data_IF_181019208340
#
_entry.id   IF_181019208340
#
_cell.length_a   1.000
_cell.length_b   1.000
_cell.length_c   1.000
_cell.angle_alpha   90.00
_cell.angle_beta   90.00
_cell.angle_gamma   90.00
#
_symmetry.space_group_name_H-M   'P 1'
#
loop_
_entity.id
_entity.type
_entity.pdbx_description
1 polymer ?
#
# COMPACT_ATOMS: atom_id res chain seq x y z
N UNK A 1 -27.79 67.10 -24.31
CA UNK A 1 -28.14 66.19 -24.05
C UNK A 1 -28.01 65.68 -22.54
N UNK A 2 -29.26 66.57 -21.62
CA UNK A 2 -29.37 66.23 -20.44
C UNK A 2 -29.54 64.60 -19.80
N UNK A 3 -28.51 63.87 -19.45
CA UNK A 3 -28.56 62.61 -18.88
C UNK A 3 -29.67 62.37 -17.53
N UNK A 4 -30.68 61.86 -18.27
CA UNK A 4 -31.60 61.97 -16.86
C UNK A 4 -31.06 61.37 -15.86
N UNK A 5 -30.88 62.02 -14.57
CA UNK A 5 -30.06 61.08 -13.37
C UNK A 5 -30.77 59.96 -13.31
N UNK A 6 -31.89 59.32 -13.71
CA UNK A 6 -32.33 58.08 -13.41
C UNK A 6 -31.61 56.89 -14.42
N UNK A 7 -30.86 57.37 -15.42
CA UNK A 7 -30.46 57.09 -16.52
C UNK A 7 -28.89 56.47 -15.81
N UNK A 8 -28.35 57.99 -15.28
CA UNK A 8 -26.44 57.72 -14.22
C UNK A 8 -26.80 56.66 -13.73
N UNK A 9 -27.60 56.52 -12.50
CA UNK A 9 -28.09 55.84 -11.69
C UNK A 9 -27.96 54.26 -12.03
N UNK A 10 -29.38 54.11 -13.14
CA UNK A 10 -29.36 52.71 -13.34
C UNK A 10 -27.69 52.34 -13.95
N UNK A 11 -26.82 53.04 -14.73
CA UNK A 11 -25.48 52.61 -15.27
C UNK A 11 -24.57 52.06 -14.52
N UNK A 12 -24.78 53.05 -13.23
CA UNK A 12 -23.66 52.92 -12.02
C UNK A 12 -24.43 51.93 -11.15
N UNK A 13 -25.73 51.59 -10.88
CA UNK A 13 -26.17 50.22 -10.60
C UNK A 13 -25.80 48.89 -11.62
N UNK A 14 -25.76 49.26 -12.69
CA UNK A 14 -25.77 47.68 -13.84
C UNK A 14 -24.29 47.58 -13.49
N UNK A 15 -23.24 48.45 -13.92
CA UNK A 15 -21.90 48.49 -13.51
C UNK A 15 -21.31 47.69 -12.42
N UNK A 16 -22.04 47.89 -11.13
CA UNK A 16 -21.59 47.56 -9.80
C UNK A 16 -22.04 46.12 -9.92
N UNK A 17 -23.13 45.41 -10.39
CA UNK A 17 -23.66 44.65 -9.95
C UNK A 17 -22.64 43.66 -11.11
N UNK A 18 -22.58 43.85 -12.56
CA UNK A 18 -21.47 43.09 -13.38
C UNK A 18 -20.24 42.81 -12.29
N UNK A 19 -19.98 43.67 -11.74
CA UNK A 19 -18.34 43.83 -11.37
C UNK A 19 -18.68 42.63 -10.01
N UNK A 20 -19.41 42.90 -8.71
CA UNK A 20 -19.72 42.03 -8.00
C UNK A 20 -20.01 40.52 -8.16
N UNK A 21 -20.61 40.05 -9.26
CA UNK A 21 -20.85 38.98 -10.23
C UNK A 21 -19.55 37.97 -10.58
N UNK A 22 -18.91 39.20 -11.31
CA UNK A 22 -17.76 39.01 -11.57
C UNK A 22 -16.54 38.70 -10.50
N UNK A 23 -16.70 39.32 -9.31
CA UNK A 23 -15.89 39.14 -8.61
C UNK A 23 -16.34 37.52 -7.69
N UNK A 24 -17.42 37.98 -7.78
CA UNK A 24 -18.18 36.30 -6.90
C UNK A 24 -17.96 35.17 -7.44
N UNK A 25 -17.83 34.97 -9.00
CA UNK A 25 -17.41 33.61 -10.47
C UNK A 25 -16.05 33.80 -9.62
N UNK A 26 -15.39 34.60 -9.99
CA UNK A 26 -14.09 34.25 -9.48
C UNK A 26 -14.09 33.47 -7.92
N UNK A 27 -14.93 34.15 -6.99
CA UNK A 27 -14.00 33.65 -6.15
C UNK A 27 -14.84 32.25 -6.07
N UNK A 28 -16.06 31.92 -6.42
CA UNK A 28 -16.55 30.33 -6.76
C UNK A 28 -15.79 29.55 -6.89
N UNK A 29 -15.40 29.96 -8.23
CA UNK A 29 -14.37 29.01 -9.19
C UNK A 29 -13.52 28.67 -8.53
N UNK A 30 -12.50 29.69 -7.69
CA UNK A 30 -11.23 29.31 -6.57
C UNK A 30 -11.72 28.32 -5.47
N UNK A 31 -13.04 28.64 -5.02
CA UNK A 31 -13.15 27.92 -3.90
C UNK A 31 -13.63 26.86 -4.04
N UNK A 32 -14.61 26.28 -5.41
CA UNK A 32 -14.48 24.81 -5.73
C UNK A 32 -13.21 24.15 -6.17
N UNK A 33 -12.51 24.55 -6.97
CA UNK A 33 -11.04 24.12 -7.49
C UNK A 33 -10.34 23.61 -5.62
N UNK A 34 -10.41 24.75 -4.67
CA UNK A 34 -10.12 24.10 -3.56
C UNK A 34 -9.97 23.15 -2.63
N UNK A 35 -11.76 23.25 -2.70
CA UNK A 35 -12.81 22.04 -1.90
C UNK A 35 -12.92 20.73 -2.64
N UNK A 36 -12.38 20.69 -4.16
CA UNK A 36 -12.10 19.54 -5.14
C UNK A 36 -10.21 18.71 -4.60
N UNK A 37 -9.71 20.00 -4.15
CA UNK A 37 -8.37 19.36 -4.10
C UNK A 37 -8.72 18.75 -3.05
N UNK A 38 -9.63 19.65 -1.66
CA UNK A 38 -9.40 19.04 -0.38
C UNK A 38 -10.69 17.34 -0.38
N UNK A 39 -11.53 17.39 -1.15
CA UNK A 39 -12.43 16.35 -1.15
C UNK A 39 -11.28 15.06 -1.66
N UNK A 40 -10.31 15.23 -2.81
CA UNK A 40 -9.71 14.06 -3.44
C UNK A 40 -8.84 13.68 -2.37
N UNK A 41 -8.03 14.84 -1.72
CA UNK A 41 -6.98 14.54 -0.32
C UNK A 41 -7.76 13.39 0.44
N UNK A 42 -8.86 13.65 1.02
CA UNK A 42 -9.38 13.39 1.44
C UNK A 42 -10.06 11.98 1.94
N UNK A 43 -10.80 11.52 0.69
CA UNK A 43 -11.19 10.16 -0.17
C UNK A 43 -9.50 9.59 -0.16
N UNK A 44 -8.37 10.09 -0.97
CA UNK A 44 -7.46 8.92 -0.49
C UNK A 44 -6.97 9.03 1.03
N UNK A 45 -6.84 9.87 1.87
CA UNK A 45 -6.66 9.57 3.12
C UNK A 45 -7.25 8.39 3.86
N UNK A 46 -8.99 8.61 3.64
CA UNK A 46 -9.42 7.85 3.93
C UNK A 46 -9.37 5.94 3.09
N UNK A 47 -8.78 5.88 1.56
CA UNK A 47 -8.65 4.69 1.62
C UNK A 47 -7.10 4.39 1.84
N UNK A 48 -6.37 5.42 2.55
CA UNK A 48 -4.96 5.07 1.97
C UNK A 48 -5.39 4.27 3.89
N UNK A 49 -6.23 4.69 5.36
CA UNK A 49 -6.22 4.35 6.53
C UNK A 49 -6.52 3.35 6.19
N UNK A 50 -8.01 2.99 5.45
CA UNK A 50 -8.15 1.23 5.07
C UNK A 50 -7.68 0.76 4.67
N UNK A 51 -6.34 0.75 3.56
CA UNK A 51 -5.64 0.29 3.19
C UNK A 51 -4.52 -0.48 4.32
N UNK A 52 -4.38 0.36 5.10
CA UNK A 52 -3.05 0.48 6.21
C UNK A 52 -3.86 -0.53 7.79
N UNK A 53 -5.32 -0.07 7.35
CA UNK A 53 -6.21 -1.11 9.05
C UNK A 53 -5.66 -2.33 8.35
N UNK A 54 -6.23 -3.29 6.84
CA UNK A 54 -6.04 -3.98 6.48
C UNK A 54 -5.03 -4.83 6.96
N UNK A 55 -3.62 -3.87 6.34
CA UNK A 55 -2.31 -4.54 6.06
C UNK A 55 -2.00 -4.88 7.77
N UNK A 56 -2.47 -3.73 8.78
CA UNK A 56 -1.80 -4.28 10.25
C UNK A 56 -2.62 -5.40 11.00
N UNK A 57 -4.06 -5.76 10.08
CA UNK A 57 -4.43 -6.95 10.56
C UNK A 57 -4.42 -8.07 9.70
N UNK A 58 -3.77 -8.13 8.58
CA UNK A 58 -3.50 -9.60 7.81
C UNK A 58 -2.39 -9.86 7.83
N UNK A 59 -0.95 -8.51 7.97
CA UNK A 59 0.30 -9.41 8.00
C UNK A 59 1.00 -10.56 8.97
N UNK A 60 0.41 -10.05 10.31
CA UNK A 60 0.79 -10.58 11.33
C UNK A 60 0.56 -12.29 11.25
N UNK A 61 -0.59 -12.54 10.29
CA UNK A 61 -0.54 -13.87 9.84
C UNK A 61 0.84 -14.32 8.72
N UNK A 62 0.83 -13.97 8.01
CA UNK A 62 2.49 -14.07 7.04
C UNK A 62 3.76 -13.90 7.93
N UNK A 63 3.92 -13.23 8.69
CA UNK A 63 4.43 -13.32 10.04
C UNK A 63 5.09 -14.51 10.74
N UNK A 64 3.98 -14.93 11.06
CA UNK A 64 4.27 -16.72 12.03
C UNK A 64 4.08 -17.43 10.67
N UNK A 65 3.61 -17.46 9.63
CA UNK A 65 3.62 -18.62 8.33
C UNK A 65 5.00 -18.90 8.29
N UNK A 66 5.78 -17.50 7.81
CA UNK A 66 7.09 -17.23 7.48
C UNK A 66 8.15 -18.08 8.96
N UNK A 67 7.73 -17.42 9.98
CA UNK A 67 8.52 -17.92 11.47
C UNK A 67 8.80 -19.33 11.32
N UNK A 68 7.94 -20.04 11.05
CA UNK A 68 8.21 -21.64 11.10
C UNK A 68 9.58 -22.44 10.28
N UNK A 69 9.89 -20.72 8.71
CA UNK A 69 11.09 -21.43 8.59
C UNK A 69 12.76 -21.02 9.69
N UNK A 70 13.28 -21.94 9.93
CA UNK A 70 14.27 -21.96 10.86
C UNK A 70 16.22 -22.30 10.35
N UNK A 71 16.44 -21.46 10.58
CA UNK A 71 17.89 -22.08 10.03
C UNK A 71 18.13 -22.99 11.57
N UNK A 72 18.94 -24.21 10.73
CA UNK A 72 19.49 -25.41 11.85
C UNK A 72 21.16 -25.97 11.63
N UNK A 73 21.42 -26.19 12.31
CA UNK A 73 22.93 -26.94 12.78
C UNK A 73 22.82 -27.93 11.85
N UNK A 74 24.56 -28.34 11.04
CA UNK A 74 24.53 -29.54 10.15
C UNK A 74 23.96 -30.46 10.95
N UNK A 75 23.69 -31.79 10.50
CA UNK A 75 23.35 -31.92 9.05
C UNK A 75 22.33 -31.42 8.31
N UNK A 76 20.96 -31.19 9.04
CA UNK A 76 20.21 -30.35 8.29
C UNK A 76 20.38 -28.40 8.46
N UNK A 77 20.51 -27.87 7.60
CA UNK A 77 20.74 -26.54 7.90
C UNK A 77 19.33 -25.69 7.69
N UNK A 78 18.58 -26.29 7.37
CA UNK A 78 17.30 -25.69 7.66
C UNK A 78 15.68 -26.56 7.74
N UNK A 79 14.45 -26.06 7.84
CA UNK A 79 13.66 -27.26 7.78
C UNK A 79 13.61 -28.22 6.83
N UNK A 80 13.05 -29.31 7.28
CA UNK A 80 12.14 -30.30 6.19
C UNK A 80 11.61 -29.96 5.20
N UNK A 81 11.77 -30.50 3.66
CA UNK A 81 10.93 -30.28 2.35
C UNK A 81 9.51 -30.45 3.11
N UNK A 82 9.14 -31.40 4.00
CA UNK A 82 7.54 -31.75 3.63
C UNK A 82 7.13 -30.57 4.70
N UNK A 83 8.09 -29.07 5.65
CA UNK A 83 7.58 -28.35 6.40
C UNK A 83 7.84 -27.23 5.45
N UNK A 84 8.47 -27.64 4.49
CA UNK A 84 8.46 -26.41 3.17
C UNK A 84 7.13 -26.17 2.89
N UNK A 85 7.22 -27.43 1.96
CA UNK A 85 6.12 -27.33 1.65
C UNK A 85 4.25 -26.65 2.62
N UNK A 86 4.64 -27.18 3.30
CA UNK A 86 3.18 -26.84 4.48
C UNK A 86 3.51 -25.15 4.22
N UNK A 87 4.91 -24.97 4.81
CA UNK A 87 4.41 -23.38 4.44
C UNK A 87 4.44 -22.86 3.34
N UNK A 88 5.01 -23.42 2.18
CA UNK A 88 4.64 -22.73 1.50
C UNK A 88 3.18 -23.07 0.96
N UNK A 89 2.11 -23.63 1.03
CA UNK A 89 0.98 -24.02 1.05
C UNK A 89 -0.01 -23.11 1.89
N UNK A 90 0.53 -23.30 3.03
CA UNK A 90 -0.58 -21.78 4.19
C UNK A 90 0.19 -20.54 3.50
N UNK A 91 1.40 -19.83 2.99
CA UNK A 91 1.38 -18.70 2.66
C UNK A 91 1.01 -18.41 1.04
N UNK A 92 0.89 -19.69 0.40
CA UNK A 92 0.09 -19.45 -1.23
C UNK A 92 -1.72 -18.92 -0.90
N UNK A 93 -2.26 -19.61 0.67
CA UNK A 93 -3.60 -19.93 0.95
C UNK A 93 -4.09 -18.20 2.01
N UNK A 94 -3.10 -17.65 2.28
CA UNK A 94 -2.69 -16.26 2.82
C UNK A 94 -2.67 -15.46 1.62
N UNK A 95 -2.18 -15.63 0.87
CA UNK A 95 -1.76 -14.09 -0.13
C UNK A 95 -3.09 -14.59 -0.84
N UNK A 96 -3.67 -15.80 -1.52
CA UNK A 96 -4.68 -15.80 -2.38
C UNK A 96 -6.30 -15.37 -1.72
N UNK A 97 -6.29 -15.47 -0.65
CA UNK A 97 -7.25 -15.09 0.07
C UNK A 97 -7.51 -13.33 0.46
N UNK A 98 -8.09 -12.64 1.06
CA UNK A 98 -7.89 -11.00 1.45
C UNK A 98 -6.52 -10.93 1.24
N UNK A 99 -5.74 -11.26 2.35
CA UNK A 99 -4.46 -10.40 2.03
C UNK A 99 -3.31 -9.80 0.88
N UNK A 100 -4.07 -10.47 -0.58
CA UNK A 100 -3.30 -10.78 -1.88
C UNK A 100 -3.62 -9.41 -2.42
N UNK A 101 -4.94 -8.66 -1.92
CA UNK A 101 -5.35 -7.34 -2.65
C UNK A 101 -4.83 -6.32 -1.97
N UNK A 102 -4.19 -6.23 -0.73
CA UNK A 102 -3.42 -5.34 0.52
C UNK A 102 -1.91 -5.30 0.01
N UNK A 103 -1.31 -6.02 -0.50
CA UNK A 103 0.02 -6.07 -0.54
C UNK A 103 0.21 -5.25 -1.61
N UNK A 104 1.23 -4.29 -0.57
CA UNK A 104 2.32 -3.55 -2.00
C UNK A 104 2.89 -4.36 -3.15
N UNK A 105 3.68 -3.42 -3.82
CA UNK A 105 4.40 -3.72 -4.96
C UNK A 105 5.82 -4.89 -4.39
N UNK A 106 6.40 -4.11 -3.44
CA UNK A 106 7.43 -5.00 -2.64
C UNK A 106 7.09 -6.09 -2.33
N UNK A 107 5.78 -6.30 -1.02
CA UNK A 107 5.38 -7.21 -0.32
C UNK A 107 5.19 -8.15 -1.53
N UNK A 108 4.80 -8.21 -2.82
CA UNK A 108 4.16 -9.29 -3.76
C UNK A 108 5.72 -9.79 -4.29
N UNK A 109 6.58 -8.66 -4.84
CA UNK A 109 7.73 -8.89 -5.27
C UNK A 109 8.75 -10.05 -4.33
N UNK A 110 8.62 -9.82 -2.90
CA UNK A 110 9.67 -10.38 -2.08
C UNK A 110 8.98 -12.08 -1.76
N UNK A 111 7.80 -11.86 -1.37
CA UNK A 111 6.65 -13.13 -1.65
C UNK A 111 7.12 -14.01 -2.53
N UNK A 112 7.11 -13.70 -3.79
CA UNK A 112 7.52 -14.47 -5.41
C UNK A 112 8.74 -14.89 -4.61
N UNK A 113 9.39 -13.91 -4.50
CA UNK A 113 11.22 -14.46 -4.31
C UNK A 113 11.26 -15.84 -3.39
N UNK A 114 10.13 -15.42 -2.40
CA UNK A 114 10.28 -16.79 -1.46
C UNK A 114 10.01 -17.84 -1.37
N UNK A 115 8.36 -17.79 -2.31
CA UNK A 115 7.53 -19.21 -3.13
C UNK A 115 8.56 -19.41 -3.97
N UNK A 116 9.50 -18.76 -4.92
CA UNK A 116 10.30 -19.76 -5.54
C UNK A 116 11.45 -20.72 -5.07
N UNK A 117 11.87 -19.60 -3.84
CA UNK A 117 12.95 -20.66 -3.15
C UNK A 117 12.05 -21.47 -2.31
N UNK A 118 10.89 -21.65 -2.09
CA UNK A 118 10.87 -23.06 -1.10
C UNK A 118 9.82 -24.04 -2.07
N UNK A 119 9.66 -23.40 -3.38
CA UNK A 119 9.55 -24.47 -4.22
C UNK A 119 10.58 -25.36 -4.98
N UNK A 120 11.90 -24.86 -4.46
CA UNK A 120 12.68 -26.22 -4.73
C UNK A 120 13.02 -27.46 -4.10
N UNK A 121 13.08 -28.57 -5.00
CA UNK A 121 13.45 -29.48 -4.36
C UNK A 121 15.04 -29.93 -3.45
N UNK A 122 15.32 -30.52 -2.52
CA UNK A 122 16.14 -30.45 -1.82
C UNK A 122 17.83 -30.99 -2.92
N UNK A 123 18.92 -30.41 -3.10
CA UNK A 123 19.76 -30.65 -3.81
C UNK A 123 20.64 -32.01 -3.33
N UNK A 124 20.74 -31.86 -2.15
CA UNK A 124 20.98 -33.09 -1.70
C UNK A 124 20.57 -33.96 -1.08
N UNK A 125 19.81 -34.94 -1.66
CA UNK A 125 18.93 -36.28 -1.56
C UNK A 125 17.55 -35.31 -0.98
N UNK A 126 17.54 -35.88 0.39
CA UNK A 126 16.94 -35.08 1.42
C UNK A 126 17.07 -33.93 1.78
N UNK A 127 17.99 -33.82 2.11
CA UNK A 127 18.65 -32.35 2.57
C UNK A 127 18.83 -31.38 1.29
N UNK A 128 18.74 -30.23 2.41
CA UNK A 128 18.93 -28.66 1.37
C UNK A 128 20.56 -28.58 1.54
N UNK A 129 20.98 -28.58 0.51
CA UNK A 129 22.59 -27.56 0.65
C UNK A 129 22.82 -26.52 1.38
N UNK A 130 24.16 -26.02 1.77
CA UNK A 130 24.08 -25.10 2.34
C UNK A 130 23.54 -23.44 1.44
N UNK A 131 23.86 -23.56 0.14
CA UNK A 131 23.41 -22.56 -1.04
C UNK A 131 21.92 -22.14 -0.96
N UNK A 132 20.99 -23.41 -0.66
CA UNK A 132 19.64 -23.80 -0.84
C UNK A 132 19.23 -22.65 0.52
N UNK A 133 19.59 -23.44 1.52
CA UNK A 133 19.28 -23.32 2.99
C UNK A 133 19.17 -21.56 3.34
N UNK A 134 20.94 -20.92 2.54
CA UNK A 134 20.75 -19.47 2.37
C UNK A 134 20.22 -19.02 1.51
N UNK A 135 19.76 -19.25 0.69
CA UNK A 135 18.47 -18.71 -0.57
C UNK A 135 17.22 -18.30 0.25
N UNK A 136 16.94 -19.41 0.91
CA UNK A 136 15.69 -19.49 1.33
C UNK A 136 15.56 -18.48 2.72
N UNK A 137 16.50 -18.66 3.45
CA UNK A 137 16.59 -17.53 5.17
C UNK A 137 16.96 -16.04 3.81
N UNK A 138 17.71 -15.47 3.10
CA UNK A 138 17.65 -14.40 2.43
C UNK A 138 16.56 -13.65 2.26
N UNK A 139 15.65 -14.57 1.30
CA UNK A 139 14.22 -14.25 1.23
C UNK A 139 12.91 -14.36 2.35
N UNK A 140 13.07 -15.39 2.99
CA UNK A 140 12.36 -15.09 4.07
C UNK A 140 12.57 -13.43 4.89
N UNK A 141 14.06 -13.54 5.40
CA UNK A 141 14.48 -11.88 5.70
C UNK A 141 13.65 -10.70 5.04
N UNK A 142 13.65 -10.95 3.87
CA UNK A 142 13.29 -9.63 2.93
C UNK A 142 11.88 -9.91 2.68
N UNK A 143 11.47 -10.89 2.82
CA UNK A 143 9.85 -10.59 2.63
C UNK A 143 9.06 -10.18 4.40
N UNK A 144 10.22 -10.48 5.20
CA UNK A 144 9.46 -10.26 6.21
C UNK A 144 9.92 -8.73 6.52
N UNK A 145 11.48 -7.87 5.93
CA UNK A 145 11.23 -6.98 5.67
C UNK A 145 10.18 -5.75 5.02
N UNK A 146 10.13 -6.68 3.93
CA UNK A 146 9.22 -5.25 3.12
C UNK A 146 7.80 -5.73 3.43
N UNK A 147 7.34 -6.46 4.45
CA UNK A 147 6.00 -6.76 5.03
C UNK A 147 5.80 -5.57 6.37
N UNK A 148 7.05 -5.11 6.76
CA UNK A 148 7.24 -4.69 8.11
C UNK A 148 6.85 -3.28 7.42
N UNK A 149 8.17 -2.30 6.32
CA UNK A 149 8.42 -1.43 5.47
C UNK A 149 6.84 -1.12 5.03
N UNK A 150 6.06 -1.91 4.99
CA UNK A 150 5.00 -1.37 4.04
C UNK A 150 3.70 -1.15 5.42
N UNK A 151 4.16 -1.29 6.34
CA UNK A 151 3.47 -0.54 7.78
C UNK A 151 4.81 0.75 8.34
N UNK A 152 5.22 0.29 8.41
CA UNK A 152 6.27 0.89 8.65
C UNK A 152 6.27 2.85 8.89
N UNK A 153 5.49 3.15 7.62
CA UNK A 153 5.06 4.87 6.86
C UNK A 153 3.89 5.40 8.84
N UNK A 154 3.65 4.33 10.06
CA UNK A 154 2.78 4.67 10.93
C UNK A 154 4.45 5.29 11.92
N UNK A 155 5.15 4.89 11.90
CA UNK A 155 6.62 4.67 13.07
C UNK A 155 7.42 6.09 12.56
N UNK A 156 7.36 6.84 11.18
CA UNK A 156 8.05 7.84 10.21
C UNK A 156 7.56 8.80 11.04
N UNK A 157 7.16 9.58 11.98
CA UNK A 157 6.59 11.29 11.86
C UNK A 157 8.01 11.99 12.69
#
# INVERSE_FOLDING_TARGET
>A
MEISEKLMTAIIAGGVSLFVALISFVTNVYQNNMAEKKLKTEIKNKFTEKLYEKRIELYPKAFLIVSKIQKRKAPELIISKDLQANVLTELNLWAENEAGLFLSKDVIKSYYSLRKELGNNPGDGEKYTKIQADKIWKARTNFRSALRSDIALLHYK
#
